data_IF_857389450691
#
_entry.id   IF_857389450691
#
_cell.length_a   1.000
_cell.length_b   1.000
_cell.length_c   1.000
_cell.angle_alpha   90.00
_cell.angle_beta   90.00
_cell.angle_gamma   90.00
#
_symmetry.space_group_name_H-M   'P 1'
#
loop_
_entity.id
_entity.type
_entity.pdbx_description
1 polymer ?
#
# COMPACT_ATOMS: atom_id res chain seq x y z
N UNK A 1 2.00 2.46 3.65
CA UNK A 1 2.46 2.72 4.82
C UNK A 1 2.57 4.18 5.66
N UNK A 2 1.85 4.64 7.02
CA UNK A 2 1.76 6.27 7.46
C UNK A 2 2.85 5.99 8.74
N UNK A 3 3.48 6.57 8.80
CA UNK A 3 3.96 7.18 9.81
C UNK A 3 4.58 8.51 10.70
N UNK A 4 4.47 8.56 11.67
CA UNK A 4 4.12 9.64 12.38
C UNK A 4 5.32 9.94 13.35
N UNK A 5 5.83 10.86 13.80
CA UNK A 5 6.99 11.00 14.53
C UNK A 5 6.59 12.43 15.49
N UNK A 6 6.32 11.65 16.77
CA UNK A 6 5.74 13.41 17.84
C UNK A 6 6.48 14.06 18.22
N UNK A 7 7.94 14.07 18.06
CA UNK A 7 8.94 15.24 18.38
C UNK A 7 9.82 15.74 17.04
N UNK A 8 8.17 16.17 16.00
CA UNK A 8 8.70 16.91 14.88
C UNK A 8 10.63 16.85 14.11
N UNK A 9 10.63 15.56 14.15
CA UNK A 9 12.01 15.27 13.11
C UNK A 9 11.66 13.68 12.95
N UNK A 10 11.70 14.02 11.85
CA UNK A 10 12.01 13.31 10.48
C UNK A 10 12.46 11.67 10.57
N UNK A 11 13.55 11.35 11.33
CA UNK A 11 13.88 10.26 12.22
C UNK A 11 13.90 10.54 13.67
N UNK A 12 13.18 9.98 14.14
CA UNK A 12 13.09 9.42 15.54
C UNK A 12 12.48 7.84 16.08
N UNK A 13 13.22 7.33 16.79
CA UNK A 13 13.12 5.79 17.18
C UNK A 13 11.42 5.48 17.46
N UNK A 14 10.83 6.26 18.29
CA UNK A 14 9.63 6.43 18.94
C UNK A 14 8.72 7.12 18.00
N UNK A 15 8.57 7.12 16.52
CA UNK A 15 7.33 6.85 15.87
C UNK A 15 6.83 5.48 15.24
N UNK A 16 5.54 6.12 14.98
CA UNK A 16 4.31 5.01 15.20
C UNK A 16 4.07 4.60 13.40
N UNK A 17 4.33 4.14 12.81
CA UNK A 17 3.62 2.83 11.50
C UNK A 17 2.02 2.54 11.96
N UNK A 18 1.30 2.75 10.94
CA UNK A 18 0.33 2.26 10.49
C UNK A 18 0.06 1.61 8.87
N UNK A 19 -0.29 0.07 8.42
CA UNK A 19 0.17 -0.39 7.12
C UNK A 19 -1.01 -0.41 7.16
N UNK A 20 -1.76 0.00 6.09
CA UNK A 20 -3.20 -0.34 5.47
C UNK A 20 -3.27 -0.40 4.06
N UNK A 21 -4.04 -1.04 3.10
CA UNK A 21 -4.45 -2.76 3.63
C UNK A 21 -2.95 -3.49 3.93
N UNK A 22 -3.01 -3.90 4.99
CA UNK A 22 -1.91 -5.44 5.45
C UNK A 22 -2.76 -6.36 4.43
N UNK A 23 -1.76 -6.68 3.78
CA UNK A 23 -2.50 -7.82 2.79
C UNK A 23 -1.14 -9.15 3.37
N UNK A 24 -1.68 -10.34 3.86
CA UNK A 24 -0.54 -11.54 3.79
C UNK A 24 -0.39 -11.95 2.43
N UNK A 25 0.83 -12.53 1.89
CA UNK A 25 1.12 -12.76 0.83
C UNK A 25 0.24 -14.24 -0.08
N UNK A 26 -0.11 -15.22 0.82
CA UNK A 26 -1.02 -15.95 0.44
C UNK A 26 -2.57 -16.21 0.38
N UNK A 27 -3.08 -14.74 0.49
CA UNK A 27 -4.06 -14.56 0.13
C UNK A 27 -4.30 -13.82 -0.90
N UNK A 28 -3.09 -13.29 -1.63
CA UNK A 28 -3.61 -12.33 -2.94
C UNK A 28 -2.94 -13.52 -4.39
N UNK A 29 -2.17 -14.87 -4.16
CA UNK A 29 -2.21 -16.06 -5.13
C UNK A 29 -3.36 -16.40 -5.29
N UNK A 30 -3.68 -17.02 -4.20
CA UNK A 30 -5.13 -17.66 -3.96
C UNK A 30 -6.10 -17.15 -4.60
N UNK A 31 -6.82 -16.31 -4.64
CA UNK A 31 -7.91 -15.31 -4.25
C UNK A 31 -8.18 -15.11 -5.68
N UNK A 32 -7.25 -14.68 -7.03
CA UNK A 32 -6.95 -13.94 -8.26
C UNK A 32 -7.32 -15.12 -8.75
N UNK A 33 -6.88 -16.83 -8.59
CA UNK A 33 -6.62 -17.36 -9.61
C UNK A 33 -8.48 -18.30 -9.86
N UNK A 34 -8.96 -18.63 -8.82
CA UNK A 34 -10.72 -19.22 -8.75
C UNK A 34 -11.66 -18.31 -9.18
N UNK A 35 -11.33 -17.06 -9.03
CA UNK A 35 -12.63 -16.31 -9.23
C UNK A 35 -12.71 -16.62 -11.59
N UNK A 36 -14.10 -16.20 -11.52
CA UNK A 36 -14.64 -15.56 -12.85
C UNK A 36 -13.96 -14.34 -13.09
N UNK A 37 -13.39 -14.22 -14.59
CA UNK A 37 -12.82 -12.76 -15.61
C UNK A 37 -14.35 -11.70 -14.84
N UNK A 38 -14.33 -11.16 -13.83
CA UNK A 38 -14.80 -9.90 -13.54
C UNK A 38 -14.86 -8.87 -14.93
N UNK A 39 -15.33 -8.29 -15.38
CA UNK A 39 -15.15 -7.16 -15.96
C UNK A 39 -15.06 -6.35 -14.72
N UNK A 40 -13.92 -5.96 -14.35
CA UNK A 40 -13.92 -5.29 -13.47
C UNK A 40 -13.92 -3.50 -13.65
N UNK A 41 -13.72 -3.28 -15.31
CA UNK A 41 -13.95 -1.43 -15.22
C UNK A 41 -15.21 -1.42 -15.12
N UNK A 42 -16.15 -2.01 -15.55
CA UNK A 42 -17.24 -1.65 -15.17
C UNK A 42 -18.42 -1.58 -13.85
N UNK A 43 -17.98 -2.34 -12.92
CA UNK A 43 -18.45 -2.56 -11.69
C UNK A 43 -17.50 -1.99 -10.58
N UNK A 44 -17.83 -0.77 -10.30
CA UNK A 44 -17.45 -0.45 -9.12
C UNK A 44 -18.07 -0.87 -7.56
N UNK A 45 -18.95 -1.70 -8.02
CA UNK A 45 -19.68 -2.27 -6.20
C UNK A 45 -18.87 -3.32 -6.11
N UNK A 46 -19.19 -4.67 -7.34
CA UNK A 46 -18.02 -5.89 -7.20
C UNK A 46 -16.35 -5.51 -6.91
N UNK A 47 -15.77 -4.42 -7.36
CA UNK A 47 -14.77 -3.64 -7.03
C UNK A 47 -13.99 -3.78 -5.46
N UNK A 48 -15.27 -2.59 -5.49
CA UNK A 48 -14.91 -1.98 -3.65
C UNK A 48 -15.41 -3.03 -2.66
N UNK A 49 -16.39 -4.53 -2.94
CA UNK A 49 -16.51 -5.56 -2.38
C UNK A 49 -15.10 -6.59 -2.54
N UNK A 50 -14.73 -6.67 -3.12
CA UNK A 50 -13.69 -7.40 -3.18
C UNK A 50 -12.08 -7.00 -2.75
N UNK A 51 -11.87 -5.41 -2.95
CA UNK A 51 -10.89 -4.80 -2.32
C UNK A 51 -11.17 -4.99 -0.60
N UNK A 52 -12.30 -4.49 -0.04
CA UNK A 52 -13.02 -4.53 1.30
C UNK A 52 -12.88 -6.01 1.65
N UNK A 53 -13.07 -7.10 1.04
CA UNK A 53 -13.22 -8.49 1.84
C UNK A 53 -11.63 -8.56 1.70
N UNK A 54 -10.78 -8.20 1.02
CA UNK A 54 -9.12 -8.20 1.21
C UNK A 54 -8.78 -7.99 2.39
N UNK A 55 -9.42 -6.27 2.67
CA UNK A 55 -8.82 -5.41 3.71
C UNK A 55 -9.03 -5.69 5.11
N UNK A 56 -9.11 -6.28 5.44
CA UNK A 56 -9.36 -6.56 6.65
C UNK A 56 -8.37 -6.28 7.73
N UNK A 57 -7.34 -6.37 7.96
CA UNK A 57 -6.02 -6.04 8.83
C UNK A 57 -5.08 -4.71 8.52
N UNK A 58 -5.03 -4.54 10.00
CA UNK A 58 -4.02 -3.51 10.06
C UNK A 58 -2.63 -3.57 10.65
N UNK A 59 -1.51 -3.36 9.97
CA UNK A 59 0.04 -3.58 10.96
C UNK A 59 0.22 -2.64 11.34
N UNK A 60 0.55 -2.24 12.28
CA UNK A 60 0.85 -1.11 13.81
C UNK A 60 2.19 -1.81 14.56
N UNK A 61 3.23 -0.76 14.11
CA UNK A 61 4.51 -0.62 15.09
C UNK A 61 4.29 0.33 15.64
N UNK A 62 5.13 0.13 16.82
CA UNK A 62 5.49 1.75 17.75
C UNK A 62 4.95 1.86 18.62
N UNK A 63 3.37 1.35 19.05
CA UNK A 63 2.75 1.54 20.11
C UNK A 63 2.43 0.57 20.74
N UNK A 64 3.41 0.47 22.06
CA UNK A 64 3.51 -0.18 23.33
C UNK A 64 2.09 -0.79 23.77
N UNK A 65 1.87 -2.58 23.56
CA UNK A 65 0.82 -3.08 24.09
C UNK A 65 0.26 -3.45 23.44
N UNK A 66 -0.36 -3.36 21.71
CA UNK A 66 -0.97 -3.46 21.19
C UNK A 66 -0.15 -4.08 20.01
N UNK A 67 -0.90 -5.47 19.65
CA UNK A 67 -0.31 -6.56 18.44
C UNK A 67 -0.16 -5.72 17.16
N UNK A 68 1.59 -6.26 17.10
CA UNK A 68 1.97 -5.77 15.90
C UNK A 68 0.21 -5.86 14.31
N UNK A 69 -0.43 -6.62 14.27
CA UNK A 69 -1.61 -6.96 13.22
C UNK A 69 -2.72 -6.80 14.20
N UNK A 70 -3.31 -6.02 13.49
CA UNK A 70 -5.13 -5.98 14.62
C UNK A 70 -6.48 -6.03 12.78
N UNK A 71 -7.56 -6.01 13.39
CA UNK A 71 -8.50 -6.02 12.17
C UNK A 71 -8.72 -4.50 12.41
N UNK A 72 -9.33 -4.29 11.13
CA UNK A 72 -10.32 -2.88 10.65
C UNK A 72 -11.31 -2.89 12.10
N UNK A 73 -11.98 -3.93 13.03
CA UNK A 73 -12.83 -3.92 13.95
C UNK A 73 -11.70 -4.09 15.34
N UNK A 74 -10.84 -3.34 15.88
CA UNK A 74 -10.12 -3.35 16.77
C UNK A 74 -11.02 -2.64 18.07
N UNK A 75 -10.51 -3.21 19.19
CA UNK A 75 -10.46 -2.18 20.29
C UNK A 75 -9.65 -0.64 20.68
N UNK A 76 -8.75 -0.84 19.93
CA UNK A 76 -7.68 0.62 19.94
C UNK A 76 -7.94 1.69 19.58
N UNK A 77 -9.05 1.25 18.48
CA UNK A 77 -9.81 2.43 17.99
C UNK A 77 -9.09 3.45 16.43
N UNK A 78 -8.07 2.19 16.49
CA UNK A 78 -8.01 2.43 14.75
C UNK A 78 -8.67 2.45 14.10
N UNK A 79 -8.61 3.10 12.72
CA UNK A 79 -9.73 2.94 11.90
C UNK A 79 -9.30 2.83 10.65
N UNK A 80 -9.99 1.91 9.32
CA UNK A 80 -9.24 2.33 8.20
C UNK A 80 -10.33 2.13 7.24
N UNK A 81 -10.37 2.77 6.07
CA UNK A 81 -11.47 2.54 5.35
C UNK A 81 -10.83 2.72 4.00
N UNK A 82 -11.23 1.88 2.37
CA UNK A 82 -10.51 1.98 1.10
C UNK A 82 -11.36 1.89 0.09
N UNK A 83 -11.75 2.73 -0.70
CA UNK A 83 -13.09 2.48 -1.82
C UNK A 83 -12.34 2.87 -3.22
N UNK A 84 -12.70 2.27 -4.02
CA UNK A 84 -12.61 3.25 -5.14
C UNK A 84 -13.79 4.02 -5.48
N UNK A 85 -13.83 5.19 -6.37
CA UNK A 85 -15.04 6.18 -6.66
C UNK A 85 -15.27 6.08 -8.10
N UNK A 86 -16.05 6.61 -8.83
CA UNK A 86 -17.15 6.46 -10.07
C UNK A 86 -15.64 7.24 -10.86
N UNK A 87 -14.76 7.66 -10.46
CA UNK A 87 -13.83 8.11 -11.47
C UNK A 87 -12.38 7.30 -11.34
N UNK A 88 -12.63 6.36 -11.07
CA UNK A 88 -11.38 5.04 -10.56
C UNK A 88 -10.62 5.96 -9.67
N UNK A 89 -10.91 6.84 -8.82
CA UNK A 89 -9.82 7.48 -7.69
C UNK A 89 -9.72 6.17 -6.61
N UNK A 90 -8.84 6.07 -6.03
CA UNK A 90 -8.89 4.92 -5.07
C UNK A 90 -8.65 5.89 -3.63
N UNK A 91 -9.79 5.74 -2.87
CA UNK A 91 -9.69 6.99 -1.26
C UNK A 91 -9.08 6.01 -0.27
N UNK A 92 -8.15 6.14 0.12
CA UNK A 92 -7.67 5.75 1.72
C UNK A 92 -7.81 6.73 2.63
N UNK A 93 -8.82 6.48 3.58
CA UNK A 93 -9.14 6.75 4.88
C UNK A 93 -8.19 6.31 6.13
N UNK A 94 -7.63 6.99 6.90
CA UNK A 94 -6.96 6.61 8.24
C UNK A 94 -7.82 7.55 9.64
N UNK A 95 -7.76 7.11 10.47
CA UNK A 95 -8.37 7.59 11.85
C UNK A 95 -7.39 6.85 12.69
N UNK A 96 -6.17 7.85 13.93
CA UNK A 96 -4.90 7.43 14.71
C UNK A 96 -5.90 8.05 15.91
N UNK A 97 -6.20 7.46 17.01
CA UNK A 97 -6.24 7.98 18.41
C UNK A 97 -4.89 9.19 18.89
N UNK A 98 -5.04 10.10 19.22
CA UNK A 98 -4.13 10.67 19.53
C UNK A 98 -3.38 10.58 20.85
N UNK A 99 -4.21 9.84 21.15
CA UNK A 99 -2.66 8.90 22.81
C UNK A 99 -2.10 7.78 22.14
N UNK A 100 -1.81 7.96 21.17
CA UNK A 100 -0.94 6.76 20.43
C UNK A 100 0.18 7.70 20.16
N UNK A 101 0.14 9.39 19.21
CA UNK A 101 0.89 9.95 19.36
C UNK A 101 1.58 10.64 20.31
N UNK A 102 1.30 10.82 21.24
CA UNK A 102 1.16 11.48 22.61
C UNK A 102 1.19 13.26 21.94
N UNK A 103 -0.01 13.28 21.39
CA UNK A 103 -0.62 14.66 21.06
C UNK A 103 -1.42 15.10 22.09
N UNK A 104 -2.11 16.24 21.93
CA UNK A 104 -2.66 16.68 22.60
C UNK A 104 -3.43 17.94 22.11
N UNK A 105 -4.65 18.29 22.01
CA UNK A 105 -5.67 18.89 21.93
C UNK A 105 -5.69 20.81 22.25
N UNK A 106 -5.42 20.34 23.80
CA UNK A 106 -5.19 21.23 24.45
C UNK A 106 -4.07 22.24 24.32
N UNK A 107 -2.81 21.18 23.96
CA UNK A 107 -1.23 21.92 23.75
C UNK A 107 -0.69 20.94 22.56
N UNK A 108 -1.25 21.83 21.82
CA UNK A 108 -0.99 21.45 19.96
C UNK A 108 0.82 21.38 19.96
N UNK A 109 1.13 20.46 19.56
CA UNK A 109 2.67 20.52 19.14
C UNK A 109 2.99 20.36 17.41
N UNK A 110 4.03 20.59 16.75
CA UNK A 110 4.08 20.35 15.84
C UNK A 110 4.21 18.79 15.54
N UNK A 111 4.05 17.96 14.52
CA UNK A 111 4.77 16.49 14.68
C UNK A 111 5.36 16.24 12.99
N UNK A 112 6.12 15.17 12.75
CA UNK A 112 6.71 15.33 11.56
C UNK A 112 6.05 13.91 11.16
N UNK A 113 5.61 13.49 9.81
CA UNK A 113 4.92 12.68 9.05
C UNK A 113 5.28 12.18 7.41
N UNK A 114 5.25 10.46 7.54
CA UNK A 114 5.54 9.91 6.21
C UNK A 114 4.72 9.21 5.67
N UNK A 115 3.95 9.50 4.51
CA UNK A 115 2.99 8.53 3.79
C UNK A 115 4.01 7.77 2.58
N UNK A 116 3.81 6.83 2.95
CA UNK A 116 4.59 5.44 2.00
C UNK A 116 3.46 5.18 1.23
N UNK A 117 3.39 5.27 -0.19
CA UNK A 117 2.77 4.33 -1.19
C UNK A 117 3.74 3.21 -1.47
N UNK A 118 3.32 2.05 -1.11
CA UNK A 118 4.49 0.58 -1.84
C UNK A 118 4.19 0.78 -2.98
N UNK A 119 5.32 0.37 -3.42
CA UNK A 119 5.13 -0.28 -4.78
C UNK A 119 4.50 -1.89 -4.91
N UNK A 120 4.42 -2.23 -6.22
CA UNK A 120 3.63 -3.74 -6.52
C UNK A 120 4.95 -4.44 -5.33
N UNK A 121 4.67 -5.28 -4.88
CA UNK A 121 5.44 -6.10 -3.90
C UNK A 121 6.62 -6.62 -4.93
N UNK A 122 7.80 -6.86 -4.09
CA UNK A 122 8.74 -7.35 -4.45
C UNK A 122 9.30 -8.23 -4.03
N UNK A 123 9.20 -9.78 -4.87
CA UNK A 123 8.91 -11.53 -4.55
C UNK A 123 10.69 -11.41 -4.06
N UNK A 124 11.21 -11.13 -3.15
CA UNK A 124 12.89 -11.63 -3.02
C UNK A 124 13.28 -13.25 -3.04
N UNK A 125 12.47 -14.16 -2.78
CA UNK A 125 12.67 -15.49 -2.95
C UNK A 125 12.07 -16.20 -4.11
N UNK A 126 11.15 -15.40 -5.46
CA UNK A 126 10.91 -15.79 -6.66
C UNK A 126 11.60 -15.03 -7.58
N UNK A 127 12.45 -14.40 -7.11
CA UNK A 127 13.86 -13.83 -7.80
C UNK A 127 12.40 -12.44 -8.95
N UNK A 128 13.38 -11.66 -8.94
CA UNK A 128 12.58 -10.16 -9.95
C UNK A 128 11.97 -10.59 -10.94
N UNK A 129 11.85 -11.77 -12.03
CA UNK A 129 11.39 -12.30 -12.94
C UNK A 129 10.19 -12.64 -12.74
N UNK A 130 9.47 -12.99 -11.28
CA UNK A 130 7.93 -13.61 -10.97
C UNK A 130 7.08 -11.73 -10.98
N UNK A 131 8.02 -11.24 -10.30
CA UNK A 131 7.28 -10.13 -10.03
C UNK A 131 6.88 -9.49 -11.22
N UNK A 132 7.66 -9.20 -12.01
CA UNK A 132 7.32 -8.86 -13.38
C UNK A 132 6.43 -9.33 -14.52
N UNK A 133 6.64 -10.67 -14.25
CA UNK A 133 5.74 -11.46 -14.95
C UNK A 133 4.34 -11.64 -14.63
N UNK A 134 3.90 -11.00 -13.46
CA UNK A 134 2.78 -10.19 -12.79
C UNK A 134 2.35 -9.38 -12.95
N UNK A 135 3.50 -8.12 -12.66
CA UNK A 135 2.82 -7.10 -13.59
C UNK A 135 2.75 -6.79 -14.77
N UNK A 136 3.53 -7.91 -15.62
CA UNK A 136 3.37 -8.01 -17.06
C UNK A 136 1.66 -8.71 -17.54
N UNK A 137 1.48 -9.87 -17.11
CA UNK A 137 -0.40 -9.97 -17.10
C UNK A 137 -0.96 -8.71 -16.98
N UNK A 138 -0.80 -8.06 -16.18
CA UNK A 138 -1.52 -6.91 -15.78
C UNK A 138 -1.60 -5.60 -17.26
N UNK A 139 -0.55 -5.89 -17.56
CA UNK A 139 -0.20 -4.63 -18.68
C UNK A 139 -0.52 -4.77 -20.05
N UNK A 140 -0.84 -6.45 -20.51
CA UNK A 140 -1.31 -7.02 -21.55
C UNK A 140 -2.87 -6.62 -22.15
N UNK A 141 -3.87 -5.59 -21.37
CA UNK A 141 -4.64 -4.94 -21.59
C UNK A 141 -4.47 -3.61 -22.95
N UNK A 142 -4.35 -3.16 -23.61
CA UNK A 142 -4.41 -2.38 -24.67
C UNK A 142 -3.15 -2.43 -25.84
N UNK A 143 -3.01 -3.49 -26.42
CA UNK A 143 -2.17 -3.51 -27.96
C UNK A 143 -0.70 -2.90 -28.04
N UNK A 144 -0.42 -2.31 -26.86
CA UNK A 144 1.09 -1.47 -26.86
C UNK A 144 1.43 -1.90 -25.60
N UNK A 145 2.28 -3.26 -25.80
CA UNK A 145 2.64 -4.02 -24.75
C UNK A 145 4.44 -3.52 -24.63
N UNK A 146 5.07 -3.75 -23.16
CA UNK A 146 6.58 -3.87 -23.41
C UNK A 146 7.40 -5.02 -24.28
N UNK A 147 8.57 -4.30 -25.32
CA UNK A 147 8.83 -5.13 -26.44
C UNK A 147 9.78 -6.21 -25.70
N UNK A 148 10.22 -5.54 -24.91
CA UNK A 148 11.78 -6.64 -24.09
C UNK A 148 12.20 -6.08 -22.81
N UNK A 149 12.31 -7.29 -22.61
CA UNK A 149 13.21 -7.49 -21.08
C UNK A 149 14.47 -8.00 -21.12
N UNK A 150 15.43 -7.36 -20.47
CA UNK A 150 16.90 -8.13 -19.81
C UNK A 150 17.43 -7.83 -18.88
N UNK A 151 17.59 -8.52 -18.01
CA UNK A 151 18.19 -8.76 -16.87
C UNK A 151 19.80 -8.86 -17.28
N UNK A 152 21.08 -8.53 -16.78
CA UNK A 152 21.89 -8.89 -16.46
C UNK A 152 22.81 -8.34 -15.43
N UNK A 153 22.91 -9.14 -15.21
CA UNK A 153 23.57 -9.05 -13.58
C UNK A 153 22.44 -8.18 -12.27
N UNK A 154 22.68 -7.07 -11.54
CA UNK A 154 21.98 -6.57 -10.72
C UNK A 154 21.30 -5.66 -11.61
N UNK A 155 21.49 -5.66 -12.75
CA UNK A 155 21.63 -4.36 -13.78
C UNK A 155 19.58 -4.76 -14.62
N UNK A 156 18.49 -3.97 -14.55
CA UNK A 156 17.55 -4.35 -15.19
C UNK A 156 17.42 -3.34 -16.20
N UNK A 157 16.84 -3.75 -17.57
CA UNK A 157 16.80 -2.74 -18.44
C UNK A 157 15.55 -3.36 -18.96
N UNK A 158 14.48 -1.97 -19.18
CA UNK A 158 13.08 -2.63 -19.59
C UNK A 158 12.70 -1.05 -20.73
N UNK A 159 12.35 -2.38 -21.97
CA UNK A 159 12.01 -1.13 -22.79
C UNK A 159 10.40 -1.83 -23.73
N UNK A 160 10.32 -0.18 -24.12
CA UNK A 160 8.68 0.05 -24.61
C UNK A 160 7.86 0.91 -24.25
N UNK A 161 7.19 0.92 -25.01
CA UNK A 161 6.28 2.91 -24.75
C UNK A 161 5.24 2.86 -23.02
N UNK A 162 5.87 1.56 -22.86
CA UNK A 162 5.02 1.38 -21.22
C UNK A 162 5.93 1.33 -19.84
N UNK A 163 7.30 0.90 -20.47
CA UNK A 163 8.45 0.87 -19.69
C UNK A 163 8.71 1.73 -18.19
N UNK A 164 8.54 2.77 -18.79
CA UNK A 164 8.52 3.77 -17.59
C UNK A 164 7.35 3.73 -16.12
N UNK A 165 6.42 3.40 -16.92
CA UNK A 165 4.91 3.25 -16.12
C UNK A 165 5.05 1.88 -15.26
N UNK A 166 5.72 1.73 -15.74
CA UNK A 166 6.13 0.15 -14.84
C UNK A 166 7.03 0.37 -13.94
N UNK A 167 8.10 0.74 -14.15
CA UNK A 167 9.05 1.45 -12.97
C UNK A 167 8.44 2.10 -11.62
N UNK A 168 7.66 2.98 -12.40
CA UNK A 168 6.93 3.78 -11.92
C UNK A 168 5.88 3.04 -10.40
N UNK A 169 5.18 1.93 -11.16
CA UNK A 169 4.33 0.88 -10.37
C UNK A 169 5.22 0.24 -9.05
N UNK A 170 6.37 -0.10 -9.68
CA UNK A 170 7.21 -0.81 -8.44
C UNK A 170 7.91 -0.52 -7.83
N UNK A 171 8.13 1.03 -7.94
CA UNK A 171 8.76 1.43 -7.11
C UNK A 171 7.90 2.26 -5.61
N UNK A 172 8.40 2.16 -4.70
CA UNK A 172 7.82 2.71 -3.74
C UNK A 172 7.73 4.44 -3.51
N UNK A 173 6.81 4.86 -3.42
CA UNK A 173 6.74 6.38 -3.37
C UNK A 173 6.76 7.16 -2.05
N UNK A 174 7.07 8.07 -1.59
CA UNK A 174 7.55 8.52 -0.34
C UNK A 174 6.70 9.90 -0.26
N UNK A 175 6.21 10.45 0.46
CA UNK A 175 5.47 12.01 0.81
C UNK A 175 5.85 12.27 2.48
N UNK A 176 7.08 13.12 2.59
CA UNK A 176 7.04 13.56 3.90
C UNK A 176 6.72 15.24 4.48
N UNK A 177 6.52 15.34 5.19
CA UNK A 177 6.24 16.63 5.64
C UNK A 177 6.22 16.60 7.69
N UNK A 178 5.68 18.32 7.83
CA UNK A 178 5.72 18.66 9.17
C UNK A 178 4.31 19.39 9.43
N UNK A 179 3.63 18.95 10.16
CA UNK A 179 2.53 19.49 10.24
C UNK A 179 2.71 20.32 11.47
N UNK A 180 1.77 21.96 11.83
CA UNK A 180 1.86 22.40 13.13
C UNK A 180 0.71 23.09 13.28
#
# INVERSE_FOLDING_TARGET
TFTIHGSAKAKDDNGIAITFPFLYYDDFDNKVNGAPAIDYRNDLTGRNQKLTSMAKDIRVEGIKGVKDTISIYNPEGIKAAILFDEQEVLTYELAIPLKYLELSVKEPKPFAYTIRLNGAPNYPDKGLEFNLITAFRRTRYGGKGIRGFNIRGDTMSMYGENADIIKSLISPTDFSGEYT
#
